data_IF_579306253907
#
_entry.id   IF_579306253907
#
_cell.length_a   1.000
_cell.length_b   1.000
_cell.length_c   1.000
_cell.angle_alpha   90.00
_cell.angle_beta   90.00
_cell.angle_gamma   90.00
#
_symmetry.space_group_name_H-M   'P 1'
#
loop_
_entity.id
_entity.type
_entity.pdbx_description
1 polymer ?
#
# COMPACT_ATOMS: atom_id res chain seq x y z
N UNK A 1 -5.78 -9.04 12.05
CA UNK A 1 -4.54 -9.30 11.98
C UNK A 1 -3.84 -8.34 11.68
N UNK A 2 -2.15 -8.11 12.29
CA UNK A 2 -1.80 -6.81 12.70
C UNK A 2 -1.10 -6.74 10.93
N UNK A 3 -1.25 -5.62 10.50
CA UNK A 3 -0.11 -4.99 8.77
C UNK A 3 1.01 -4.38 9.38
N UNK A 4 0.52 -3.37 9.99
CA UNK A 4 1.75 -2.36 10.41
C UNK A 4 2.38 -2.07 12.19
N UNK A 5 2.76 -2.28 12.64
CA UNK A 5 3.33 -2.30 13.94
C UNK A 5 3.84 -0.55 14.32
N UNK A 6 3.36 0.21 14.91
CA UNK A 6 3.88 1.01 15.47
C UNK A 6 4.71 1.06 16.55
N UNK A 7 5.93 1.01 17.37
CA UNK A 7 6.17 0.69 18.87
C UNK A 7 7.43 2.05 19.27
N UNK A 8 7.32 1.74 20.48
CA UNK A 8 8.91 2.82 20.92
C UNK A 8 10.17 2.71 20.15
N UNK A 9 10.61 1.28 19.48
CA UNK A 9 11.35 0.77 18.55
C UNK A 9 11.65 1.29 17.33
N UNK A 10 10.53 1.67 16.64
CA UNK A 10 10.65 2.01 15.61
C UNK A 10 8.67 1.39 14.51
N UNK A 11 8.72 1.44 13.41
CA UNK A 11 7.66 1.00 12.47
C UNK A 11 8.25 -0.48 11.97
N UNK A 12 6.86 -1.20 12.12
CA UNK A 12 7.31 -2.59 11.43
C UNK A 12 5.97 -2.73 10.45
N UNK A 13 6.41 -4.10 9.17
CA UNK A 13 5.81 -4.02 8.19
C UNK A 13 5.75 -5.88 8.07
N UNK A 14 4.21 -6.23 8.46
CA UNK A 14 4.27 -7.80 8.43
C UNK A 14 3.75 -8.72 6.74
N UNK A 15 4.99 -8.79 6.49
CA UNK A 15 5.01 -9.51 5.36
C UNK A 15 4.33 -11.08 5.58
N UNK A 16 3.02 -11.47 5.07
CA UNK A 16 1.85 -12.17 5.31
C UNK A 16 1.68 -13.24 4.31
N UNK A 17 2.02 -14.65 4.35
CA UNK A 17 1.60 -15.60 3.44
C UNK A 17 0.29 -16.39 3.62
N UNK A 18 -0.99 -15.80 2.80
CA UNK A 18 -1.88 -16.46 2.37
C UNK A 18 -2.15 -17.86 1.68
N UNK A 19 -2.95 -18.81 2.16
CA UNK A 19 -2.54 -20.19 1.57
C UNK A 19 -4.71 -20.43 1.96
N UNK A 20 -4.84 -21.30 0.94
CA UNK A 20 -5.96 -21.64 0.63
C UNK A 20 -6.11 -23.44 0.53
N UNK A 21 -7.29 -23.98 0.90
CA UNK A 21 -6.94 -25.70 0.91
C UNK A 21 -7.61 -25.82 -0.50
N UNK A 22 -6.53 -26.49 -1.12
CA UNK A 22 -7.17 -27.37 -2.52
C UNK A 22 -6.19 -26.58 -3.53
N UNK A 23 -5.67 -25.91 -3.42
CA UNK A 23 -4.45 -25.17 -4.42
C UNK A 23 -3.32 -24.77 -3.57
N UNK A 24 -2.30 -25.46 -4.22
CA UNK A 24 -0.76 -24.76 -4.45
C UNK A 24 -0.26 -23.72 -4.11
N UNK A 25 -1.50 -22.79 -4.79
CA UNK A 25 -0.75 -21.07 -5.05
C UNK A 25 -0.10 -20.33 -3.81
N UNK A 26 0.11 -19.73 -3.54
CA UNK A 26 0.35 -18.98 -2.31
C UNK A 26 -0.39 -17.42 -2.62
N UNK A 27 -0.53 -16.49 -1.54
CA UNK A 27 -0.70 -15.07 -2.20
C UNK A 27 0.39 -14.65 -0.67
N UNK A 28 1.51 -13.73 -1.18
CA UNK A 28 2.37 -13.07 0.02
C UNK A 28 2.03 -11.56 -0.30
N UNK A 29 1.38 -11.44 0.69
CA UNK A 29 1.03 -9.82 1.02
C UNK A 29 2.52 -8.85 1.27
N UNK A 30 2.96 -7.67 1.28
CA UNK A 30 3.61 -7.04 1.59
C UNK A 30 3.13 -5.47 1.38
N UNK A 31 2.34 -5.25 3.10
CA UNK A 31 2.23 -4.05 3.40
C UNK A 31 2.91 -2.62 3.04
N UNK A 32 2.77 -1.92 2.24
CA UNK A 32 3.39 -1.63 1.60
C UNK A 32 3.59 0.10 3.20
N UNK A 33 4.50 1.04 2.97
CA UNK A 33 4.76 2.05 3.00
C UNK A 33 5.24 3.16 2.32
N UNK A 34 4.91 4.00 2.19
CA UNK A 34 5.38 5.54 1.09
C UNK A 34 7.02 5.86 1.85
N UNK A 35 6.75 6.00 2.83
CA UNK A 35 8.37 6.48 3.05
C UNK A 35 9.33 5.09 4.30
N UNK A 36 9.98 4.99 3.90
CA UNK A 36 10.79 3.84 5.04
C UNK A 36 12.47 4.08 4.96
N UNK A 37 13.16 3.19 5.60
CA UNK A 37 14.63 3.17 5.45
C UNK A 37 15.19 1.78 4.10
N UNK A 38 16.17 2.62 3.06
CA UNK A 38 16.58 1.81 2.20
C UNK A 38 16.86 0.35 2.76
N UNK A 39 17.23 0.03 3.68
CA UNK A 39 17.30 -1.22 4.28
C UNK A 39 15.88 -2.10 3.95
N UNK A 40 14.65 -1.19 4.53
CA UNK A 40 13.31 -1.99 4.18
C UNK A 40 12.88 -2.54 2.81
N UNK A 41 13.08 -1.57 1.90
CA UNK A 41 12.88 -1.17 0.61
C UNK A 41 13.97 -2.89 -0.24
N UNK A 42 15.32 -3.05 0.20
CA UNK A 42 15.98 -4.12 -0.11
C UNK A 42 15.58 -5.14 0.29
N UNK A 43 15.25 -5.62 1.86
CA UNK A 43 14.36 -6.36 2.25
C UNK A 43 13.45 -7.33 1.54
N UNK A 44 12.54 -6.24 1.01
CA UNK A 44 11.28 -6.64 0.02
C UNK A 44 11.60 -6.79 -1.41
N UNK A 45 12.58 -6.84 -1.96
CA UNK A 45 12.98 -6.89 -2.90
C UNK A 45 14.06 -8.14 -3.15
N UNK A 46 14.69 -7.87 -2.13
CA UNK A 46 14.69 -10.02 -1.56
C UNK A 46 14.32 -11.16 -1.72
N UNK A 47 12.87 -10.74 -1.11
CA UNK A 47 11.68 -11.61 -0.72
C UNK A 47 10.94 -11.52 -2.48
N UNK A 48 10.77 -10.58 -2.84
CA UNK A 48 10.54 -10.58 -4.19
C UNK A 48 10.73 -11.44 -5.31
N UNK A 49 12.32 -11.53 -5.17
CA UNK A 49 12.76 -12.36 -6.48
C UNK A 49 12.45 -14.04 -5.81
N UNK A 50 11.64 -14.75 -5.02
CA UNK A 50 11.28 -15.89 -4.66
C UNK A 50 10.16 -15.93 -5.22
N UNK A 51 9.04 -15.09 -5.61
CA UNK A 51 7.85 -15.12 -6.48
C UNK A 51 8.08 -14.94 -7.68
N UNK A 52 6.81 -15.67 -8.43
CA UNK A 52 6.34 -16.31 -9.29
C UNK A 52 5.45 -14.78 -10.56
N UNK A 53 4.86 -14.34 -9.48
CA UNK A 53 4.09 -13.18 -10.17
C UNK A 53 4.04 -12.17 -8.87
N UNK A 54 3.88 -10.74 -9.50
CA UNK A 54 3.98 -9.39 -8.71
C UNK A 54 2.89 -8.48 -9.08
N UNK A 55 2.23 -8.55 -8.19
CA UNK A 55 1.06 -7.43 -8.47
C UNK A 55 1.42 -6.20 -7.65
N UNK A 56 1.52 -4.98 -8.73
CA UNK A 56 2.10 -4.32 -8.02
C UNK A 56 0.98 -3.01 -8.14
N UNK A 57 1.07 -1.31 -7.37
CA UNK A 57 0.71 -0.83 -7.41
C UNK A 57 0.87 0.04 -8.13
N UNK A 58 0.49 1.04 -8.73
CA UNK A 58 0.91 2.35 -9.32
C UNK A 58 -0.01 2.89 -10.80
N UNK A 59 -0.45 4.33 -10.25
CA UNK A 59 -1.51 4.92 -11.09
C UNK A 59 -0.75 5.04 -12.46
N UNK A 60 -1.20 4.72 -13.55
CA UNK A 60 0.24 5.06 -14.83
C UNK A 60 -0.60 6.31 -15.22
N UNK A 61 0.92 7.21 -15.47
CA UNK A 61 0.99 8.63 -15.83
C UNK A 61 -0.13 9.40 -14.85
N UNK A 62 -0.03 9.49 -13.27
CA UNK A 62 -0.67 10.21 -13.04
C UNK A 62 -1.18 11.22 -13.34
N UNK A 63 -1.77 12.39 -13.08
CA UNK A 63 -2.08 13.61 -13.38
C UNK A 63 -1.46 14.52 -12.45
N UNK A 64 -1.64 15.79 -12.74
CA UNK A 64 -0.19 16.90 -12.21
C UNK A 64 -1.03 16.96 -10.76
N UNK A 65 -2.03 17.05 -10.53
CA UNK A 65 -2.90 17.01 -9.14
C UNK A 65 -2.18 16.39 -8.05
N UNK A 66 -2.21 15.11 -8.82
CA UNK A 66 -1.58 13.28 -7.63
C UNK A 66 -0.26 13.82 -7.79
N UNK A 67 0.57 14.30 -8.37
CA UNK A 67 1.85 14.27 -8.58
C UNK A 67 2.12 15.30 -7.68
N UNK A 68 1.64 16.56 -7.03
CA UNK A 68 1.86 17.14 -6.50
C UNK A 68 0.72 17.35 -5.32
N UNK A 69 -0.03 16.68 -5.04
CA UNK A 69 -0.35 15.94 -3.87
C UNK A 69 0.90 15.07 -3.14
N UNK A 70 0.94 13.88 -4.08
CA UNK A 70 2.63 13.01 -3.41
C UNK A 70 3.93 13.81 -3.56
N UNK A 71 3.87 14.93 -4.13
CA UNK A 71 5.45 15.63 -3.99
C UNK A 71 5.12 16.48 -2.39
N UNK A 72 4.04 16.56 -1.78
CA UNK A 72 4.00 17.14 -0.20
C UNK A 72 4.40 15.95 0.46
N UNK A 73 4.20 14.57 0.40
CA UNK A 73 5.18 13.83 0.48
C UNK A 73 6.41 12.84 0.35
N UNK A 74 7.20 13.36 -0.88
CA UNK A 74 8.16 13.40 -1.59
C UNK A 74 9.43 14.44 -0.70
N UNK A 75 8.62 15.34 -0.84
CA UNK A 75 9.49 16.32 0.55
C UNK A 75 9.95 16.43 1.04
N UNK A 76 9.49 15.89 2.35
CA UNK A 76 9.99 15.31 3.49
C UNK A 76 11.05 14.17 3.51
N UNK A 77 11.20 13.70 2.31
CA UNK A 77 11.75 12.60 1.78
C UNK A 77 13.43 13.20 1.00
N UNK A 78 13.10 14.10 0.55
CA UNK A 78 14.42 14.68 0.09
C UNK A 78 15.35 15.73 0.94
N UNK A 79 14.58 16.14 2.44
CA UNK A 79 15.46 16.84 3.25
C UNK A 79 15.65 15.52 4.32
N UNK A 80 14.71 14.79 4.38
CA UNK A 80 15.33 13.37 5.31
C UNK A 80 16.47 12.52 4.61
N UNK A 81 17.14 12.75 4.10
CA UNK A 81 18.63 12.43 3.19
C UNK A 81 19.38 12.02 4.72
N UNK A 82 19.63 13.53 5.37
CA UNK A 82 20.36 13.22 6.94
C UNK A 82 19.53 12.38 7.97
N UNK A 83 18.48 11.82 7.86
CA UNK A 83 17.26 11.06 8.58
C UNK A 83 17.33 9.10 8.27
N UNK A 84 18.49 8.95 7.12
CA UNK A 84 18.50 7.45 6.56
C UNK A 84 17.28 7.10 6.11
N UNK A 85 15.72 8.14 5.43
CA UNK A 85 14.33 7.63 5.22
C UNK A 85 14.51 8.08 4.23
N UNK A 86 13.81 7.11 2.86
CA UNK A 86 13.56 7.23 1.24
C UNK A 86 12.14 7.29 0.97
N UNK A 87 12.05 7.71 -0.22
CA UNK A 87 10.46 7.28 -0.79
C UNK A 87 10.36 5.84 -1.43
N UNK A 88 9.37 5.18 -1.40
CA UNK A 88 8.81 3.62 -1.90
C UNK A 88 9.65 4.00 -3.35
N UNK A 89 10.75 2.79 -3.45
CA UNK A 89 11.04 2.97 -4.48
C UNK A 89 12.06 1.57 -5.22
N UNK A 90 11.19 0.54 -5.45
CA UNK A 90 11.41 -1.09 -5.73
C UNK A 90 12.09 -1.34 -7.12
N UNK A 91 12.90 -1.91 -7.38
CA UNK A 91 13.54 -1.80 -8.54
C UNK A 91 13.36 -2.94 -9.04
N UNK A 92 12.12 -3.05 -9.68
CA UNK A 92 11.89 -4.74 -10.63
C UNK A 92 12.93 -4.47 -11.09
N UNK A 93 13.75 -4.03 -12.17
CA UNK A 93 14.40 -4.70 -13.39
C UNK A 93 15.42 -5.92 -12.69
N UNK A 94 15.93 -5.67 -11.28
CA UNK A 94 16.83 -6.37 -10.74
C UNK A 94 16.29 -8.27 -10.55
N UNK A 95 14.97 -7.97 -10.59
CA UNK A 95 14.12 -9.37 -10.51
C UNK A 95 14.20 -9.96 -11.45
N UNK A 96 15.03 -10.50 -12.47
CA UNK A 96 14.99 -11.16 -13.05
C UNK A 96 14.25 -11.65 -14.62
N UNK A 97 13.11 -10.47 -14.52
CA UNK A 97 12.38 -10.37 -15.63
C UNK A 97 10.82 -11.17 -14.83
N UNK A 98 10.55 -11.36 -13.72
CA UNK A 98 9.42 -11.81 -13.00
C UNK A 98 8.30 -10.80 -13.35
N UNK A 99 7.40 -11.29 -13.54
CA UNK A 99 5.78 -10.63 -14.62
C UNK A 99 5.67 -9.79 -13.67
N UNK A 100 5.36 -8.28 -13.68
CA UNK A 100 4.78 -7.61 -12.74
C UNK A 100 3.41 -6.92 -13.34
N UNK A 101 1.99 -7.42 -12.64
CA UNK A 101 0.73 -6.69 -13.08
C UNK A 101 0.46 -5.17 -12.42
N UNK A 102 0.15 -4.39 -12.80
CA UNK A 102 -0.49 -3.61 -12.54
C UNK A 102 -1.81 -3.05 -12.41
N UNK A 103 -2.93 -3.83 -11.87
CA UNK A 103 -4.04 -3.15 -12.10
C UNK A 103 -4.68 -1.55 -11.21
N UNK A 104 -4.14 -0.98 -11.26
CA UNK A 104 -4.12 0.38 -10.91
C UNK A 104 -4.79 1.01 -11.73
N UNK A 105 -6.03 2.09 -11.43
CA UNK A 105 -6.19 3.02 -12.37
C UNK A 105 -5.56 3.94 -13.29
N UNK A 106 -5.88 4.10 -14.48
CA UNK A 106 -5.14 5.22 -15.60
C UNK A 106 -5.34 6.54 -14.93
N UNK A 107 -4.55 7.54 -15.49
CA UNK A 107 -4.30 9.03 -14.57
C UNK A 107 -5.80 9.85 -15.57
N UNK A 108 -6.41 8.90 -16.29
CA UNK A 108 -7.60 9.32 -16.96
C UNK A 108 -8.54 9.10 -16.46
N UNK A 109 -8.89 7.77 -15.81
CA UNK A 109 -9.85 7.28 -14.81
C UNK A 109 -9.72 7.67 -13.47
N UNK A 110 -8.91 7.75 -12.86
CA UNK A 110 -8.58 8.73 -11.83
C UNK A 110 -8.84 10.53 -12.05
N UNK A 111 -8.55 11.18 -13.02
CA UNK A 111 -9.16 12.55 -12.86
C UNK A 111 -10.36 12.76 -13.29
N UNK A 112 -11.31 11.36 -14.07
CA UNK A 112 -12.54 11.72 -14.18
C UNK A 112 -13.35 11.01 -12.81
N UNK A 113 -12.54 10.41 -11.78
CA UNK A 113 -12.99 9.94 -10.21
C UNK A 113 -13.17 11.45 -9.52
N UNK A 114 -11.66 11.38 -9.47
CA UNK A 114 -11.05 13.17 -8.87
C UNK A 114 -12.40 14.17 -9.38
N UNK A 115 -13.52 14.70 -10.75
CA UNK A 115 -13.98 15.36 -10.88
C UNK A 115 -15.26 14.63 -10.17
N UNK A 116 -15.55 14.12 -9.61
CA UNK A 116 -16.60 13.48 -9.38
C UNK A 116 -16.67 13.72 -7.77
N UNK A 117 -15.50 13.75 -7.24
CA UNK A 117 -15.63 14.24 -5.59
C UNK A 117 -16.03 15.64 -5.37
N UNK A 118 -16.45 15.66 -4.35
CA UNK A 118 -17.33 17.12 -3.87
C UNK A 118 -16.12 18.02 -3.97
N UNK A 119 -16.20 19.26 -4.26
CA UNK A 119 -15.80 20.54 -4.48
C UNK A 119 -15.03 21.05 -2.61
N UNK A 120 -15.93 20.94 -1.62
CA UNK A 120 -15.51 20.79 -0.52
C UNK A 120 -14.31 19.73 0.34
N UNK A 121 -14.22 18.70 -0.39
CA UNK A 121 -13.72 17.37 0.21
C UNK A 121 -12.17 17.60 -1.02
N UNK A 122 -12.36 18.05 -2.24
CA UNK A 122 -10.97 18.67 -2.76
C UNK A 122 -10.58 19.89 -2.14
N UNK A 123 -10.83 20.67 -1.82
CA UNK A 123 -10.54 21.92 -0.90
C UNK A 123 -10.08 21.54 0.30
N UNK A 124 -10.34 20.51 1.08
CA UNK A 124 -9.99 19.89 2.31
C UNK A 124 -8.85 19.23 2.10
N UNK A 125 -8.90 18.55 1.22
CA UNK A 125 -7.20 17.39 0.55
C UNK A 125 -6.73 18.53 0.26
N UNK A 126 -6.69 19.69 -0.30
CA UNK A 126 -5.37 20.90 -0.90
C UNK A 126 -5.42 21.63 0.03
N UNK A 127 -5.91 21.97 1.44
CA UNK A 127 -5.78 22.57 2.37
C UNK A 127 -4.82 21.76 3.44
N UNK A 128 -5.30 20.81 3.45
CA UNK A 128 -4.40 19.41 5.12
C UNK A 128 -3.49 19.26 4.04
N UNK A 129 -3.23 18.52 3.04
CA UNK A 129 -2.31 17.76 2.89
C UNK A 129 -0.97 18.39 2.63
N UNK A 130 -0.47 19.81 2.04
CA UNK A 130 0.49 20.43 1.90
C UNK A 130 1.31 20.98 3.50
N UNK A 131 0.16 21.28 4.72
CA UNK A 131 0.83 21.26 5.72
C UNK A 131 0.96 20.14 6.60
N UNK A 132 0.71 19.50 6.49
CA UNK A 132 1.01 17.98 7.08
C UNK A 132 2.17 17.13 6.54
N UNK A 133 2.41 17.47 5.20
CA UNK A 133 3.71 17.23 4.89
C UNK A 133 4.63 18.39 5.05
N UNK A 134 4.27 19.63 5.19
CA UNK A 134 5.27 20.43 5.69
C UNK A 134 5.78 19.86 7.30
N UNK A 135 5.05 19.72 8.16
CA UNK A 135 5.04 19.29 9.56
C UNK A 135 5.64 18.24 9.65
N UNK A 136 5.33 17.04 8.64
CA UNK A 136 6.39 15.77 8.64
C UNK A 136 7.63 16.29 8.16
N UNK A 137 7.82 17.55 7.26
CA UNK A 137 9.50 17.76 6.69
C UNK A 137 10.07 18.34 8.11
N UNK A 138 9.27 19.62 9.23
CA UNK A 138 10.15 20.27 9.80
C UNK A 138 10.50 19.14 11.12
N UNK A 139 9.25 18.75 11.75
CA UNK A 139 9.03 17.84 12.99
C UNK A 139 10.03 16.35 12.89
N UNK A 140 10.36 16.09 12.05
CA UNK A 140 11.20 14.58 11.27
C UNK A 140 9.66 13.85 11.23
N UNK A 141 9.97 12.63 10.44
CA UNK A 141 8.82 12.02 10.48
C UNK A 141 8.32 10.92 11.50
N UNK A 142 9.71 10.67 11.98
CA UNK A 142 9.59 9.62 13.36
C UNK A 142 8.69 10.10 14.42
N UNK A 143 8.70 11.81 14.71
CA UNK A 143 7.73 11.98 15.73
C UNK A 143 6.14 12.27 15.13
N UNK A 144 5.45 12.51 14.13
CA UNK A 144 4.51 12.14 13.66
C UNK A 144 3.85 10.78 13.15
N UNK A 145 4.87 9.57 13.18
CA UNK A 145 4.15 8.37 13.33
C UNK A 145 4.13 7.92 14.42
N UNK A 146 3.14 8.84 15.21
CA UNK A 146 2.90 8.33 16.39
C UNK A 146 1.83 7.13 16.75
N UNK A 147 1.49 6.46 17.70
CA UNK A 147 0.90 5.40 17.73
C UNK A 147 -0.46 5.02 17.17
N UNK A 148 -1.15 6.32 16.43
CA UNK A 148 -2.16 5.80 15.59
C UNK A 148 -1.82 5.61 14.09
N UNK A 149 -0.34 5.16 13.68
CA UNK A 149 -0.72 4.46 12.44
C UNK A 149 -0.50 2.91 12.54
N UNK A 150 -1.02 2.16 13.70
CA UNK A 150 -0.82 0.96 13.35
C UNK A 150 -2.19 0.35 12.66
N UNK A 151 -2.10 -0.49 11.81
CA UNK A 151 -3.16 -0.72 10.86
C UNK A 151 -3.40 -2.58 10.89
N UNK A 152 -4.70 -2.83 11.47
CA UNK A 152 -4.82 -3.95 11.45
C UNK A 152 -5.97 -4.44 10.11
N UNK A 153 -6.36 -6.01 9.87
CA UNK A 153 -7.30 -5.97 9.07
C UNK A 153 -8.86 -5.94 9.36
N UNK A 154 -9.10 -4.99 10.26
CA UNK A 154 -10.06 -4.70 11.01
C UNK A 154 -10.53 -3.12 10.73
N UNK A 155 -11.72 -2.35 10.13
CA UNK A 155 -11.90 -1.23 10.14
C UNK A 155 -11.55 -0.47 11.32
N UNK A 156 -10.62 0.41 11.86
CA UNK A 156 -10.19 1.51 12.63
C UNK A 156 -11.60 2.15 12.76
N UNK A 157 -11.90 2.96 13.90
CA UNK A 157 -12.68 3.71 14.18
C UNK A 157 -12.51 5.19 12.88
N UNK A 158 -10.86 4.93 12.89
CA UNK A 158 -10.36 6.42 12.18
C UNK A 158 -10.48 6.19 10.66
N UNK A 159 -10.86 5.33 10.21
CA UNK A 159 -11.07 4.82 8.97
C UNK A 159 -12.78 4.74 8.79
N UNK A 160 -13.77 4.69 9.80
CA UNK A 160 -15.33 5.19 9.70
C UNK A 160 -15.64 6.48 9.64
N UNK A 161 -14.75 7.01 10.21
CA UNK A 161 -14.32 8.54 10.15
C UNK A 161 -14.39 9.19 8.88
N UNK A 162 -13.13 8.75 8.35
CA UNK A 162 -12.90 9.32 7.12
C UNK A 162 -13.89 8.95 5.92
N UNK A 163 -14.29 7.91 6.22
CA UNK A 163 -15.33 7.83 5.15
C UNK A 163 -16.43 8.08 5.57
N UNK A 164 -17.14 8.91 6.57
CA UNK A 164 -18.30 9.69 6.98
C UNK A 164 -17.69 11.09 6.71
N UNK A 165 -16.87 11.72 6.82
CA UNK A 165 -16.00 12.72 6.71
C UNK A 165 -16.36 13.33 5.21
N UNK A 166 -15.29 12.37 4.81
CA UNK A 166 -14.83 12.57 3.12
C UNK A 166 -15.19 11.51 2.14
N UNK A 167 -16.43 11.24 1.64
CA UNK A 167 -16.69 9.44 1.26
C UNK A 167 -16.57 9.99 0.03
N UNK A 168 -16.05 10.90 -0.61
CA UNK A 168 -16.27 10.89 -2.35
C UNK A 168 -14.61 11.03 -2.08
N UNK A 169 -14.38 11.07 -1.59
CA UNK A 169 -12.57 11.41 -1.62
C UNK A 169 -12.25 9.83 -0.91
N UNK A 170 -12.95 9.05 -0.27
CA UNK A 170 -12.12 7.82 0.20
C UNK A 170 -12.67 6.82 -0.77
N UNK A 171 -13.74 6.48 -1.83
CA UNK A 171 -14.08 6.34 -2.52
C UNK A 171 -13.30 6.62 -3.77
N UNK A 172 -13.00 7.88 -3.91
CA UNK A 172 -11.42 7.84 -5.21
C UNK A 172 -10.42 7.57 -4.96
N UNK A 173 -9.69 7.11 -4.34
CA UNK A 173 -8.81 7.04 -3.48
C UNK A 173 -8.30 5.47 -3.14
N UNK A 174 -9.71 4.67 -2.56
CA UNK A 174 -9.29 4.03 -1.78
C UNK A 174 -10.25 2.97 -2.67
N UNK A 175 -11.55 2.90 -2.18
CA UNK A 175 -12.21 2.19 -2.66
C UNK A 175 -12.53 1.48 -4.34
N UNK A 176 -12.41 2.13 -5.23
CA UNK A 176 -12.68 1.86 -6.71
C UNK A 176 -11.07 1.24 -6.82
N UNK A 177 -10.13 1.62 -6.00
CA UNK A 177 -8.58 0.51 -6.45
C UNK A 177 -8.66 -0.73 -5.81
N UNK A 178 -9.13 -0.55 -4.45
CA UNK A 178 -10.00 -1.80 -3.86
C UNK A 178 -10.42 -2.76 -4.87
N UNK A 179 -11.32 -2.56 -5.70
CA UNK A 179 -11.87 -3.13 -6.80
C UNK A 179 -11.16 -4.07 -7.61
N UNK A 180 -10.18 -2.71 -8.54
CA UNK A 180 -9.41 -3.15 -9.18
C UNK A 180 -8.78 -4.14 -8.82
N UNK A 181 -7.90 -4.56 -7.29
CA UNK A 181 -7.25 -5.08 -7.07
C UNK A 181 -7.17 -6.50 -6.83
N UNK A 182 -8.68 -6.53 -6.37
CA UNK A 182 -8.89 -7.57 -5.69
C UNK A 182 -9.94 -8.50 -6.63
N UNK A 183 -10.71 -7.71 -8.07
CA UNK A 183 -10.71 -8.14 -9.04
C UNK A 183 -9.50 -9.31 -9.88
N UNK A 184 -8.43 -8.10 -10.49
CA UNK A 184 -7.26 -8.75 -10.76
C UNK A 184 -6.86 -9.86 -10.09
N UNK A 185 -6.63 -9.90 -8.40
CA UNK A 185 -6.11 -10.88 -8.21
C UNK A 185 -7.07 -12.20 -7.86
N UNK A 186 -8.45 -12.19 -7.74
CA UNK A 186 -9.56 -13.03 -8.00
C UNK A 186 -9.43 -13.83 -9.44
N UNK A 187 -8.73 -12.95 -10.75
CA UNK A 187 -8.11 -13.55 -11.66
C UNK A 187 -7.19 -14.57 -11.91
N UNK A 188 -6.32 -14.06 -10.84
CA UNK A 188 -4.95 -14.54 -10.85
C UNK A 188 -5.29 -16.32 -10.43
N UNK A 189 -6.07 -15.69 -9.22
CA UNK A 189 -6.37 -16.83 -8.50
C UNK A 189 -6.80 -18.27 -9.15
N UNK A 190 -8.02 -17.69 -10.17
CA UNK A 190 -8.52 -18.67 -10.91
C UNK A 190 -7.74 -19.60 -12.43
N UNK A 191 -6.93 -18.34 -12.48
CA UNK A 191 -6.13 -18.85 -13.70
C UNK A 191 -4.79 -19.82 -13.07
N UNK A 192 -4.48 -19.24 -12.24
CA UNK A 192 -3.20 -20.38 -11.58
C UNK A 192 -3.36 -21.04 -10.33
N UNK A 193 -4.69 -21.55 -10.61
CA UNK A 193 -5.21 -22.35 -9.12
C UNK A 193 -4.20 -23.63 -8.95
N UNK A 194 -3.79 -23.89 -10.17
CA UNK A 194 -2.97 -25.36 -10.05
C UNK A 194 -1.56 -25.10 -9.75
N UNK A 195 -0.57 -23.90 -9.97
CA UNK A 195 0.36 -23.59 -9.96
C UNK A 195 0.96 -23.77 -8.37
N UNK A 196 2.33 -24.12 -8.28
CA UNK A 196 2.77 -23.98 -6.99
C UNK A 196 3.51 -22.93 -7.37
N UNK A 197 3.03 -21.91 -6.99
CA UNK A 197 3.63 -20.54 -7.49
C UNK A 197 3.61 -19.08 -6.32
N UNK A 198 4.34 -18.57 -5.99
CA UNK A 198 3.79 -17.02 -4.95
C UNK A 198 3.68 -16.15 -6.14
N UNK A 199 2.47 -15.43 -5.52
CA UNK A 199 2.38 -14.27 -5.65
C UNK A 199 2.15 -13.12 -5.26
N UNK A 200 3.00 -12.43 -5.41
CA UNK A 200 3.10 -10.82 -4.25
C UNK A 200 2.29 -9.91 -4.81
N UNK A 201 1.95 -9.39 -3.66
CA UNK A 201 0.85 -8.04 -3.83
C UNK A 201 2.17 -7.33 -2.84
N UNK A 202 2.23 -5.91 -4.06
CA UNK A 202 3.35 -4.85 -3.43
C UNK A 202 2.38 -3.77 -3.25
N UNK A 203 1.30 -3.32 -2.37
CA UNK A 203 0.30 -2.66 -2.27
C UNK A 203 0.36 -1.79 -0.96
N UNK A 204 -0.01 -0.49 -0.85
CA UNK A 204 -0.09 0.44 0.06
C UNK A 204 -1.14 -0.31 1.14
N UNK A 205 -0.20 -0.02 2.62
CA UNK A 205 -0.98 -1.28 3.74
C UNK A 205 -2.88 -0.62 3.85
N UNK A 206 -3.00 0.18 3.50
CA UNK A 206 -4.32 0.17 3.66
C UNK A 206 -5.40 0.23 2.91
N UNK A 207 -4.93 -0.52 1.69
CA UNK A 207 -5.42 -1.97 0.40
C UNK A 207 -5.74 -3.19 0.97
N UNK A 208 -5.04 -3.14 2.40
CA UNK A 208 -4.53 -5.27 2.42
C UNK A 208 -5.74 -5.82 3.00
N UNK A 209 -6.80 -4.76 4.09
CA UNK A 209 -7.93 -5.01 4.99
C UNK A 209 -8.93 -5.65 3.13
N UNK A 210 -8.94 -4.93 2.15
CA UNK A 210 -10.11 -5.37 0.97
C UNK A 210 -9.58 -6.31 0.80
N UNK A 211 -8.64 -7.00 0.15
CA UNK A 211 -7.28 -7.45 -0.34
C UNK A 211 -7.69 -9.18 0.81
N UNK A 212 -7.56 -9.38 1.69
CA UNK A 212 -7.70 -10.56 2.47
C UNK A 212 -9.04 -10.64 2.95
N UNK A 213 -9.89 -9.98 3.01
CA UNK A 213 -11.35 -10.28 3.31
C UNK A 213 -11.62 -11.04 1.66
N UNK A 214 -11.35 -10.48 0.58
CA UNK A 214 -11.83 -10.96 -0.64
C UNK A 214 -11.37 -11.67 -0.91
N UNK A 215 -10.28 -12.27 -1.09
CA UNK A 215 -9.62 -13.57 -1.17
C UNK A 215 -9.93 -14.71 0.13
N UNK A 216 -10.20 -14.52 1.36
CA UNK A 216 -10.72 -15.31 2.44
C UNK A 216 -12.62 -15.77 2.22
N UNK A 217 -13.27 -14.65 1.52
CA UNK A 217 -14.69 -15.06 1.17
C UNK A 217 -14.99 -15.57 -0.18
N UNK A 218 -14.00 -15.30 -1.20
CA UNK A 218 -14.28 -16.12 -2.77
C UNK A 218 -13.09 -17.11 -2.77
N UNK A 219 -12.11 -17.52 -2.20
CA UNK A 219 -11.09 -18.77 -2.11
C UNK A 219 -10.91 -19.38 -1.00
N UNK A 220 -11.15 -19.16 0.32
CA UNK A 220 -10.79 -19.37 1.54
C UNK A 220 -9.79 -18.99 2.08
N UNK A 221 -8.66 -18.38 1.06
CA UNK A 221 -7.17 -18.19 2.54
C UNK A 221 -7.39 -17.46 3.34
N UNK A 222 -6.39 -18.01 3.81
CA UNK A 222 -5.93 -17.59 5.33
C UNK A 222 -4.37 -17.30 5.47
N UNK A 223 -4.44 -16.34 6.53
CA UNK A 223 -3.14 -16.16 6.67
C UNK A 223 -2.15 -17.51 7.63
N UNK A 224 -1.32 -17.87 6.90
CA UNK A 224 -0.36 -18.76 7.45
C UNK A 224 0.89 -18.64 8.18
N UNK A 225 1.30 -17.61 7.75
CA UNK A 225 2.45 -17.18 8.53
C UNK A 225 2.67 -15.95 8.08
N UNK A 226 3.45 -15.17 9.17
CA UNK A 226 4.14 -13.63 8.51
C UNK A 226 5.37 -13.56 8.92
N UNK A 227 6.13 -12.24 9.03
CA UNK A 227 7.40 -12.20 9.05
C UNK A 227 7.09 -10.46 9.08
N UNK A 228 8.09 -10.18 10.27
CA UNK A 228 8.00 -8.49 10.23
C UNK A 228 9.10 -8.32 9.80
N UNK A 229 9.15 -7.15 8.98
CA UNK A 229 10.46 -6.34 8.16
C UNK A 229 9.93 -4.98 8.98
N UNK A 230 10.92 -4.36 9.10
CA UNK A 230 11.35 -2.98 9.89
C UNK A 230 11.57 -1.85 9.05
N UNK A 231 10.67 -0.85 8.81
CA UNK A 231 10.48 -0.32 7.59
C UNK A 231 11.41 1.31 8.39
N UNK A 232 11.83 1.50 9.77
CA UNK A 232 12.62 1.99 10.18
C UNK A 232 12.56 2.03 11.83
N UNK A 233 13.79 2.75 12.02
CA UNK A 233 13.84 2.91 14.07
C UNK A 233 13.49 3.95 14.26
N UNK A 234 13.25 4.22 15.58
CA UNK A 234 13.13 5.36 15.84
C UNK A 234 14.31 6.22 16.43
#
# INVERSE_FOLDING_TARGET
MQLIEVSIAGVRSAVITLEADGTPLRIVLFPMLHLGAPAFYRAVEGRLAGCGLIVDEGISRPPASVRALTLAYRLPGRRHRNHGLTSQDIDYAVLGGIPVVRPDMSGREFRRQWRGVPVRERLAAWLLVPPIGLAMALRGTRRTFDRELSLDDLPSFQDEQLRQLAPGLTRAIVDERDILLTECLAGICREHAAERMDVAVVWGAGHMPAVTRELYRQFGYRPRSAEWLTVFDF
#
